data_IF_664007992702
#
_entry.id   IF_664007992702
#
_cell.length_a   1.000
_cell.length_b   1.000
_cell.length_c   1.000
_cell.angle_alpha   90.00
_cell.angle_beta   90.00
_cell.angle_gamma   90.00
#
_symmetry.space_group_name_H-M   'P 1'
#
loop_
_entity.id
_entity.type
_entity.pdbx_description
1 polymer ?
#
# COMPACT_ATOMS: atom_id res chain seq x y z
N UNK A 1 30.43 -3.63 1.44
CA UNK A 1 28.99 -4.67 1.58
C UNK A 1 28.10 -3.56 1.20
N UNK A 2 26.98 -4.05 0.19
CA UNK A 2 25.60 -2.93 0.08
C UNK A 2 24.63 -2.65 1.28
N UNK A 3 25.24 -1.51 1.28
CA UNK A 3 24.40 -0.85 2.63
C UNK A 3 22.68 -0.23 1.56
N UNK A 4 21.79 -1.03 2.86
CA UNK A 4 20.13 -0.76 3.01
C UNK A 4 19.68 -0.46 3.84
N UNK A 5 19.10 0.92 3.48
CA UNK A 5 18.71 1.86 4.92
C UNK A 5 17.36 1.55 4.53
N UNK A 6 16.77 1.72 5.95
CA UNK A 6 15.36 1.67 6.24
C UNK A 6 15.09 3.02 6.66
N UNK A 7 14.05 3.60 6.25
CA UNK A 7 14.14 5.14 6.76
C UNK A 7 12.59 5.45 7.52
N UNK A 8 12.65 6.62 8.32
CA UNK A 8 11.33 7.08 8.52
C UNK A 8 10.34 6.79 8.38
N UNK A 9 8.68 6.97 8.65
CA UNK A 9 8.70 6.23 9.86
C UNK A 9 9.17 4.84 10.47
N UNK A 10 9.73 4.40 11.61
CA UNK A 10 10.06 3.05 12.29
C UNK A 10 9.15 2.68 13.28
N UNK A 11 8.75 1.49 12.83
CA UNK A 11 7.70 0.74 13.93
C UNK A 11 7.99 -0.45 14.33
N UNK A 12 7.36 -1.21 15.18
CA UNK A 12 8.29 -2.94 15.25
C UNK A 12 8.43 -3.68 14.03
N UNK A 13 7.40 -3.74 13.57
CA UNK A 13 7.52 -4.94 11.94
C UNK A 13 8.71 -4.25 10.96
N UNK A 14 8.88 -2.92 11.39
CA UNK A 14 10.60 -2.50 10.60
C UNK A 14 11.01 -3.25 10.97
N UNK A 15 11.59 -3.00 12.33
CA UNK A 15 12.59 -3.55 13.44
C UNK A 15 12.85 -4.67 13.26
N UNK A 16 11.51 -5.30 13.25
CA UNK A 16 11.67 -6.99 12.99
C UNK A 16 12.08 -7.83 12.13
N UNK A 17 11.53 -6.87 11.22
CA UNK A 17 12.42 -7.02 9.40
C UNK A 17 13.86 -6.93 9.03
N UNK A 18 13.95 -5.88 9.30
CA UNK A 18 15.35 -5.32 9.71
C UNK A 18 16.39 -6.45 10.50
N UNK A 19 15.82 -7.03 11.55
CA UNK A 19 16.00 -7.87 12.28
C UNK A 19 16.61 -9.52 11.46
N UNK A 20 15.66 -9.45 11.11
CA UNK A 20 15.38 -10.96 9.76
C UNK A 20 16.36 -10.94 8.70
N UNK A 21 16.36 -9.81 8.21
CA UNK A 21 17.04 -9.53 6.96
C UNK A 21 18.87 -9.55 7.51
N UNK A 22 19.19 -8.92 8.66
CA UNK A 22 20.59 -8.98 9.10
C UNK A 22 20.99 -10.61 9.52
N UNK A 23 20.21 -11.54 9.80
CA UNK A 23 19.77 -12.50 9.99
C UNK A 23 20.74 -13.57 8.37
N UNK A 24 19.55 -13.42 8.08
CA UNK A 24 19.54 -14.49 6.73
C UNK A 24 20.25 -13.41 5.52
N UNK A 25 20.87 -12.68 5.06
CA UNK A 25 21.43 -11.70 4.52
C UNK A 25 23.04 -11.17 5.39
N UNK A 26 23.53 -12.30 5.29
CA UNK A 26 24.75 -11.57 6.50
C UNK A 26 25.50 -10.28 5.57
N UNK A 27 25.46 -10.76 3.99
CA UNK A 27 26.35 -9.53 3.18
C UNK A 27 25.34 -8.61 3.03
N UNK A 28 24.88 -8.14 3.56
CA UNK A 28 23.86 -6.81 3.36
C UNK A 28 24.55 -5.86 4.82
N UNK A 29 24.70 -4.90 4.38
CA UNK A 29 24.83 -4.21 5.76
C UNK A 29 23.17 -3.15 5.87
N UNK A 30 22.37 -3.71 6.82
CA UNK A 30 21.22 -3.09 6.94
C UNK A 30 21.22 -1.81 8.16
N UNK A 31 20.54 -0.99 7.66
CA UNK A 31 20.60 0.17 8.71
C UNK A 31 19.68 0.54 8.87
N UNK A 32 19.07 1.18 10.10
CA UNK A 32 17.66 1.44 10.36
C UNK A 32 18.44 2.74 10.77
N UNK A 33 16.89 4.24 10.17
CA UNK A 33 17.24 5.39 10.66
C UNK A 33 16.14 5.83 11.03
N UNK A 34 16.19 6.20 12.58
CA UNK A 34 14.41 6.30 12.73
C UNK A 34 14.31 7.59 12.91
N UNK A 35 15.38 8.89 12.62
CA UNK A 35 15.28 10.49 12.50
C UNK A 35 15.44 10.98 11.20
N UNK A 36 15.06 11.79 10.48
CA UNK A 36 15.38 12.64 9.27
C UNK A 36 16.26 13.24 8.64
N UNK A 37 17.55 13.78 9.99
CA UNK A 37 18.48 14.29 10.11
C UNK A 37 19.67 13.16 9.85
N UNK A 38 19.58 12.06 9.91
CA UNK A 38 20.54 11.13 10.24
C UNK A 38 20.10 10.20 8.66
N UNK A 39 18.96 10.74 8.49
CA UNK A 39 18.56 9.60 7.02
C UNK A 39 19.27 10.43 5.89
N UNK A 40 19.86 11.49 5.79
CA UNK A 40 20.75 12.34 4.65
C UNK A 40 22.14 12.11 4.68
N UNK A 41 22.00 11.62 6.10
CA UNK A 41 23.74 11.19 6.38
C UNK A 41 23.52 9.50 5.45
N UNK A 42 22.88 9.12 6.27
CA UNK A 42 23.03 7.37 5.42
C UNK A 42 23.11 7.26 4.61
N UNK A 43 21.91 7.96 3.75
CA UNK A 43 21.71 7.96 1.96
C UNK A 43 22.61 8.31 1.40
N UNK A 44 23.98 9.06 2.01
CA UNK A 44 24.50 9.31 0.95
C UNK A 44 25.63 8.55 0.34
N UNK A 45 26.05 7.09 0.78
CA UNK A 45 26.99 6.01 0.23
C UNK A 45 25.71 4.80 0.44
N UNK A 46 24.48 4.83 0.53
CA UNK A 46 23.57 4.17 0.28
C UNK A 46 23.08 3.39 -1.23
N UNK A 47 23.44 1.94 -1.28
CA UNK A 47 23.39 1.79 -2.34
C UNK A 47 21.68 0.85 -2.69
N UNK A 48 20.81 0.76 -2.04
CA UNK A 48 19.61 1.05 -1.81
C UNK A 48 18.67 1.28 -0.47
N UNK A 49 17.39 1.58 -0.96
CA UNK A 49 16.47 1.75 0.67
C UNK A 49 14.95 1.39 0.93
N UNK A 50 14.56 1.98 1.75
CA UNK A 50 13.22 1.85 2.20
C UNK A 50 12.52 2.64 2.37
N UNK A 51 11.46 3.05 2.12
CA UNK A 51 10.21 4.79 2.22
C UNK A 51 10.87 5.45 1.45
N UNK A 52 10.78 6.63 1.82
CA UNK A 52 10.54 7.97 1.20
C UNK A 52 12.13 8.58 1.20
N UNK A 53 12.62 9.07 0.07
CA UNK A 53 13.56 10.24 0.38
C UNK A 53 12.96 11.46 0.19
N UNK A 54 13.71 12.88 0.98
CA UNK A 54 12.63 14.23 0.83
C UNK A 54 13.55 14.96 -0.13
N UNK A 55 12.72 15.55 -0.89
CA UNK A 55 13.11 16.33 -2.31
C UNK A 55 14.55 17.04 -1.50
N UNK A 56 14.45 17.87 -0.19
CA UNK A 56 15.87 18.36 -0.62
C UNK A 56 17.05 17.57 -0.09
N UNK A 57 17.04 16.54 0.06
CA UNK A 57 18.08 14.94 0.83
C UNK A 57 18.21 14.52 -0.62
N UNK A 58 17.27 14.34 -1.96
CA UNK A 58 17.92 13.47 -3.04
C UNK A 58 19.39 14.30 -3.66
N UNK A 59 19.43 15.34 -4.03
CA UNK A 59 20.56 16.15 -4.42
C UNK A 59 21.63 15.00 -4.14
N UNK A 60 21.70 15.02 -2.64
CA UNK A 60 23.25 14.10 -1.80
C UNK A 60 22.84 12.53 -2.01
N UNK A 61 21.96 12.14 -2.58
CA UNK A 61 21.94 10.53 -3.09
C UNK A 61 22.23 9.95 -3.94
N UNK A 62 23.98 9.69 -4.47
CA UNK A 62 24.08 9.53 -5.61
C UNK A 62 24.84 7.95 -6.12
N UNK A 63 24.72 7.63 -5.18
CA UNK A 63 24.23 5.74 -4.97
C UNK A 63 23.76 5.35 -5.21
N UNK A 64 22.24 5.27 -4.84
CA UNK A 64 21.07 4.63 -4.25
C UNK A 64 20.47 4.33 -6.06
N UNK A 65 20.39 2.99 -6.03
CA UNK A 65 20.34 2.31 -7.50
C UNK A 65 18.84 1.61 -6.96
N UNK A 66 18.15 1.38 -5.87
CA UNK A 66 16.84 0.60 -5.49
C UNK A 66 16.59 1.58 -4.77
N UNK A 67 14.95 2.33 -4.73
CA UNK A 67 13.87 2.70 -3.43
C UNK A 67 13.44 2.09 -3.57
N UNK A 68 12.72 1.24 -2.79
CA UNK A 68 11.27 0.57 -2.73
C UNK A 68 10.84 1.17 -1.67
N UNK A 69 8.89 1.66 -2.35
CA UNK A 69 8.13 2.36 -1.39
C UNK A 69 7.86 1.33 -0.84
N UNK A 70 7.27 1.54 0.60
CA UNK A 70 6.51 0.68 1.24
C UNK A 70 5.02 0.58 0.59
N UNK A 71 4.45 1.47 -0.11
CA UNK A 71 3.11 1.54 -0.58
C UNK A 71 2.69 0.80 -1.66
N UNK A 72 1.41 0.29 -2.15
CA UNK A 72 0.90 -0.65 -3.36
C UNK A 72 0.88 1.10 -3.96
N UNK A 73 -0.57 1.90 -3.21
CA UNK A 73 -0.61 3.22 -3.67
C UNK A 73 -0.09 4.57 -2.84
N UNK A 74 1.08 4.84 -3.46
CA UNK A 74 2.00 6.30 -2.51
C UNK A 74 0.75 6.94 -2.39
N UNK A 75 0.72 8.13 -1.47
CA UNK A 75 0.02 9.38 -1.10
C UNK A 75 0.59 10.41 -2.37
N UNK A 76 0.00 11.18 -2.67
CA UNK A 76 0.22 12.30 -3.72
C UNK A 76 1.66 13.45 -3.08
N UNK A 77 2.38 13.44 -4.24
CA UNK A 77 3.45 14.03 -3.65
C UNK A 77 4.74 12.89 -3.54
N UNK A 78 4.29 12.03 -3.43
CA UNK A 78 5.53 10.79 -3.28
C UNK A 78 6.72 10.52 -4.40
N UNK A 79 5.75 10.46 -5.17
CA UNK A 79 6.98 11.14 -6.73
C UNK A 79 6.55 12.40 -7.08
N UNK A 80 7.97 12.97 -6.61
CA UNK A 80 8.22 13.90 -6.81
C UNK A 80 8.86 14.23 -8.38
N UNK A 81 8.75 15.61 -9.40
CA UNK A 81 9.69 15.43 -10.57
C UNK A 81 10.96 14.78 -10.77
N UNK A 82 11.45 15.74 -9.40
CA UNK A 82 12.90 14.79 -9.30
C UNK A 82 13.37 14.17 -9.06
N UNK A 83 12.37 13.27 -8.70
CA UNK A 83 13.15 11.73 -7.88
C UNK A 83 12.52 11.41 -9.44
N UNK A 84 11.66 11.52 -10.08
CA UNK A 84 11.22 11.00 -11.64
C UNK A 84 11.95 11.00 -12.56
N UNK A 85 12.91 11.94 -12.45
CA UNK A 85 13.98 12.43 -13.37
C UNK A 85 15.46 11.68 -12.72
N UNK A 86 15.41 10.80 -11.22
CA UNK A 86 16.56 10.97 -10.89
C UNK A 86 17.09 9.46 -11.57
N UNK A 87 18.22 8.58 -11.69
CA UNK A 87 18.90 7.49 -12.08
C UNK A 87 18.22 6.42 -11.01
N UNK A 88 17.63 6.73 -9.85
CA UNK A 88 17.25 5.77 -8.39
C UNK A 88 15.85 4.84 -9.68
N UNK A 89 16.16 3.48 -9.51
CA UNK A 89 14.89 2.85 -9.70
C UNK A 89 13.78 2.82 -8.58
N UNK A 90 12.78 3.30 -8.93
CA UNK A 90 11.78 3.41 -7.72
C UNK A 90 10.91 1.98 -7.82
N UNK A 91 10.27 0.92 -7.13
CA UNK A 91 9.65 0.07 -7.03
C UNK A 91 8.67 0.02 -5.60
N UNK A 92 7.87 -0.94 -5.60
CA UNK A 92 6.68 -0.47 -4.67
C UNK A 92 6.12 -2.22 -4.48
N UNK A 93 5.23 -2.66 -3.71
CA UNK A 93 4.80 -3.63 -3.27
C UNK A 93 3.61 -3.76 -4.48
N UNK A 94 3.97 -4.98 -4.92
CA UNK A 94 2.88 -5.72 -6.26
C UNK A 94 2.16 -7.13 -5.68
N UNK A 95 0.89 -7.59 -6.07
CA UNK A 95 0.58 -8.31 -6.26
C UNK A 95 -0.04 -9.01 -4.79
N UNK A 96 0.52 -8.76 -3.86
CA UNK A 96 0.03 -9.07 -2.69
C UNK A 96 -1.58 -8.93 -1.93
N UNK A 97 -2.21 -7.46 -2.45
CA UNK A 97 -3.11 -7.31 -2.14
C UNK A 97 -4.45 -7.79 -2.69
N UNK A 98 -4.21 -8.57 -4.07
CA UNK A 98 -5.39 -8.54 -5.22
C UNK A 98 -6.38 -9.07 -4.67
N UNK A 99 -5.97 -10.64 -3.86
CA UNK A 99 -7.52 -11.13 -3.52
C UNK A 99 -8.22 -10.38 -2.79
N UNK A 100 -7.14 -9.77 -1.16
CA UNK A 100 -7.82 -8.84 -0.57
C UNK A 100 -8.62 -8.07 -0.51
N UNK A 101 -8.29 -7.22 -1.44
CA UNK A 101 -9.07 -5.88 -2.08
C UNK A 101 -10.25 -6.59 -2.82
N UNK A 102 -10.01 -7.58 -3.62
CA UNK A 102 -11.19 -7.42 -5.05
C UNK A 102 -12.19 -8.39 -3.88
N UNK A 103 -11.96 -9.08 -2.49
CA UNK A 103 -13.10 -9.75 -1.44
C UNK A 103 -13.34 -8.69 -1.03
N UNK A 104 -12.67 -7.82 -0.36
CA UNK A 104 -13.68 -6.28 -0.02
C UNK A 104 -14.34 -5.86 -1.14
N UNK A 105 -14.14 -5.71 -2.08
CA UNK A 105 -15.14 -5.21 -3.57
C UNK A 105 -16.26 -5.64 -3.30
N UNK A 106 -15.86 -7.11 -3.27
CA UNK A 106 -17.68 -8.14 -3.89
C UNK A 106 -18.29 -7.83 -2.40
N UNK A 107 -17.38 -8.34 -1.11
CA UNK A 107 -18.30 -7.87 0.28
C UNK A 107 -19.31 -6.34 0.11
N UNK A 108 -18.60 -5.18 -0.30
CA UNK A 108 -19.74 -3.97 -0.07
C UNK A 108 -20.52 -4.18 -1.48
N UNK A 109 -20.23 -4.99 -2.73
CA UNK A 109 -21.82 -5.16 -3.61
C UNK A 109 -22.65 -5.74 -2.91
N UNK A 110 -22.34 -7.22 -2.28
CA UNK A 110 -23.06 -8.05 -1.74
C UNK A 110 -24.27 -7.05 -0.51
N UNK A 111 -23.27 -6.09 0.35
CA UNK A 111 -23.79 -5.61 1.43
C UNK A 111 -24.80 -4.44 0.72
N UNK A 112 -24.23 -3.47 -0.10
CA UNK A 112 -25.07 -2.63 -0.97
C UNK A 112 -26.17 -2.83 -1.73
N UNK A 113 -25.99 -3.81 -2.87
CA UNK A 113 -27.28 -4.16 -3.34
C UNK A 113 -28.15 -4.75 -2.51
N UNK A 114 -27.96 -5.29 -1.51
CA UNK A 114 -29.07 -5.98 -0.33
C UNK A 114 -29.60 -4.92 0.80
N UNK A 115 -29.16 -4.08 0.66
CA UNK A 115 -29.30 -3.08 1.84
C UNK A 115 -29.11 -2.99 2.73
N UNK A 116 -27.84 -3.72 2.94
CA UNK A 116 -27.55 -4.14 4.67
C UNK A 116 -27.09 -3.52 5.21
N UNK A 117 -26.29 -1.71 5.21
CA UNK A 117 -26.25 -0.67 5.99
C UNK A 117 -27.77 -0.33 7.29
N UNK A 118 -28.81 -0.80 6.20
CA UNK A 118 -30.08 -0.13 6.60
C UNK A 118 -30.71 -1.20 7.58
N UNK A 119 -30.59 -2.35 7.37
CA UNK A 119 -31.02 -3.37 8.50
C UNK A 119 -30.23 -3.34 9.60
N UNK A 120 -28.83 -3.18 9.45
CA UNK A 120 -27.32 -2.92 10.30
C UNK A 120 -28.30 -2.21 11.34
N UNK A 121 -28.19 -0.74 10.89
CA UNK A 121 -29.25 0.64 11.58
C UNK A 121 -30.30 -0.07 12.41
N UNK A 122 -30.84 -0.49 11.85
CA UNK A 122 -32.71 -0.98 12.30
C UNK A 122 -31.79 -2.03 13.51
N UNK A 123 -31.47 -2.69 13.45
CA UNK A 123 -31.00 -3.90 14.30
C UNK A 123 -30.26 -3.27 15.53
N UNK A 124 -29.09 -1.80 15.43
CA UNK A 124 -28.62 -1.23 16.59
C UNK A 124 -29.63 -0.41 17.18
N UNK A 125 -30.76 -0.50 16.72
CA UNK A 125 -32.23 0.75 17.42
C UNK A 125 -32.69 -0.18 17.74
N UNK A 126 -32.79 -1.96 17.80
CA UNK A 126 -32.98 -2.60 18.44
C UNK A 126 -34.98 -3.16 17.46
N UNK A 127 -34.90 -2.40 16.56
CA UNK A 127 -35.95 -2.78 15.46
C UNK A 127 -35.90 -4.21 14.64
N UNK A 128 -36.86 -4.85 14.72
CA UNK A 128 -37.42 -5.52 13.47
C UNK A 128 -37.82 -5.21 12.54
N UNK A 129 -37.31 -4.46 11.72
CA UNK A 129 -38.06 -4.02 10.51
C UNK A 129 -37.67 -4.27 8.89
N UNK A 130 -38.94 -5.20 8.77
CA UNK A 130 -38.06 -5.80 7.62
C UNK A 130 -38.53 -4.79 6.07
N UNK A 131 -38.49 -3.71 6.17
CA UNK A 131 -39.22 -2.37 5.03
C UNK A 131 -37.75 -1.39 5.44
N UNK A 132 -36.68 -1.73 6.38
CA UNK A 132 -36.01 -0.53 6.81
C UNK A 132 -35.25 -0.48 5.34
N UNK A 133 -35.12 -0.71 3.86
CA UNK A 133 -34.00 -0.54 3.02
C UNK A 133 -34.59 0.92 2.42
N UNK A 134 -34.03 2.12 3.06
CA UNK A 134 -34.36 3.34 2.40
C UNK A 134 -34.31 3.47 0.44
N UNK A 135 -33.61 2.31 0.18
CA UNK A 135 -33.19 2.08 -1.67
C UNK A 135 -33.69 0.80 -2.25
N UNK A 136 -34.31 0.58 -3.55
CA UNK A 136 -34.40 -0.52 -4.19
C UNK A 136 -33.62 -1.41 -3.80
N UNK A 137 -33.50 -2.90 -3.87
CA UNK A 137 -32.79 -4.08 -4.65
C UNK A 137 -32.75 -4.15 -5.85
N UNK A 138 -30.88 -3.91 -5.56
CA UNK A 138 -30.30 -4.10 -7.01
C UNK A 138 -30.05 -5.94 -7.27
N UNK A 139 -30.72 -6.33 -8.15
CA UNK A 139 -30.22 -7.85 -8.77
C UNK A 139 -28.93 -7.54 -9.22
N UNK A 140 -27.81 -8.69 -8.72
CA UNK A 140 -26.83 -8.48 -9.30
C UNK A 140 -26.63 -8.97 -10.07
N UNK A 141 -27.54 -10.43 -10.64
CA UNK A 141 -27.36 -11.53 -11.68
C UNK A 141 -28.25 -10.70 -12.79
N UNK A 142 -28.79 -9.61 -12.99
CA UNK A 142 -28.96 -8.89 -14.24
C UNK A 142 -28.58 -7.47 -14.58
N UNK A 143 -27.37 -7.14 -12.81
CA UNK A 143 -26.58 -5.93 -13.61
C UNK A 143 -25.86 -6.08 -14.32
N UNK A 144 -25.01 -5.22 -14.74
CA UNK A 144 -23.38 -4.94 -15.34
C UNK A 144 -22.37 -4.22 -14.17
N UNK A 145 -21.34 -4.69 -14.23
CA UNK A 145 -20.29 -4.43 -13.29
C UNK A 145 -19.06 -3.91 -13.94
N UNK A 146 -18.79 -2.14 -14.32
CA UNK A 146 -17.74 -2.12 -14.55
C UNK A 146 -16.35 -2.04 -13.92
N UNK A 147 -15.14 -2.58 -14.29
CA UNK A 147 -14.14 -2.55 -13.68
C UNK A 147 -13.25 -1.39 -14.68
N UNK A 148 -12.91 -0.47 -13.79
CA UNK A 148 -11.99 0.72 -14.77
C UNK A 148 -10.37 0.05 -13.62
N UNK A 149 -9.78 -0.09 -14.78
CA UNK A 149 -8.26 -0.56 -14.02
C UNK A 149 -7.89 -1.99 -14.23
N UNK A 150 -7.38 -2.62 -15.05
CA UNK A 150 -7.66 -4.38 -15.05
C UNK A 150 -5.82 -4.21 -14.33
N UNK A 151 -5.54 -4.21 -13.49
CA UNK A 151 -4.65 -4.32 -12.62
C UNK A 151 -4.52 -5.79 -11.88
N UNK A 152 -3.64 -6.02 -11.03
CA UNK A 152 -4.11 -7.57 -10.70
C UNK A 152 -5.03 -7.67 -9.29
N UNK A 153 -5.62 -6.37 -8.65
CA UNK A 153 -7.16 -6.28 -8.20
C UNK A 153 -8.06 -6.14 -9.18
N UNK A 154 -7.98 -5.11 -9.95
CA UNK A 154 -9.25 -5.25 -10.92
C UNK A 154 -9.51 -6.64 -11.55
N UNK A 155 -8.11 -7.71 -12.14
CA UNK A 155 -8.44 -9.12 -12.78
C UNK A 155 -9.24 -9.62 -12.14
N UNK A 156 -8.74 -9.48 -10.45
CA UNK A 156 -9.32 -10.66 -9.36
C UNK A 156 -10.79 -10.20 -9.41
N UNK A 157 -11.07 -9.14 -9.14
CA UNK A 157 -12.54 -8.45 -9.13
C UNK A 157 -13.07 -8.29 -10.05
N UNK A 158 -12.91 -8.94 -11.31
CA UNK A 158 -14.07 -8.84 -12.40
C UNK A 158 -13.97 -10.50 -12.43
N UNK A 159 -13.01 -11.40 -11.98
CA UNK A 159 -13.08 -12.77 -11.82
C UNK A 159 -14.24 -13.28 -11.10
N UNK A 160 -14.46 -12.09 -9.64
CA UNK A 160 -15.32 -12.23 -8.96
C UNK A 160 -16.26 -12.32 -9.39
N UNK A 161 -16.73 -11.44 -9.71
CA UNK A 161 -17.72 -10.49 -10.56
C UNK A 161 -18.73 -11.23 -11.40
#
# INVERSE_FOLDING_TARGET
>A
MPKYVMLPPIDDDIREWAAKMREELPSLDVVIVEDEADAAQELTDADAAYGWVAPEVLPGVERLSLLQNPFAGPPVGWYYPELAEHAVVVSNPRGIYSDHIAHHILMYMLALSRGLPYYAEAQAQGRWDNRARKRGYVDLTEATVLINGVGGIGAEAARLC
#
